data_IF_453903265330
#
_entry.id   IF_453903265330
#
_cell.length_a   1.000
_cell.length_b   1.000
_cell.length_c   1.000
_cell.angle_alpha   90.00
_cell.angle_beta   90.00
_cell.angle_gamma   90.00
#
_symmetry.space_group_name_H-M   'P 1'
#
loop_
_entity.id
_entity.type
_entity.pdbx_description
1 polymer ?
#
# COMPACT_ATOMS: atom_id res chain seq x y z
N UNK A 1 5.14 -12.30 6.26
CA UNK A 1 3.39 -12.72 5.72
C UNK A 1 2.72 -11.99 7.05
N UNK A 2 2.13 -11.25 6.83
CA UNK A 2 0.76 -10.55 7.20
C UNK A 2 0.05 -9.98 6.76
N UNK A 3 -1.14 -11.18 6.93
CA UNK A 3 -2.03 -11.24 6.43
C UNK A 3 -3.30 -9.98 7.13
N UNK A 4 -3.78 -9.62 6.47
CA UNK A 4 -5.24 -8.26 7.05
C UNK A 4 -6.63 -8.90 6.78
N UNK A 5 -7.36 -8.77 7.40
CA UNK A 5 -8.61 -9.99 7.40
C UNK A 5 -9.18 -8.89 6.81
N UNK A 6 -9.94 -8.96 5.65
CA UNK A 6 -11.11 -7.43 4.99
C UNK A 6 -12.37 -8.12 6.08
N UNK A 7 -12.76 -7.18 6.76
CA UNK A 7 -13.52 -7.15 7.58
C UNK A 7 -15.13 -7.41 6.91
N UNK A 8 -15.92 -8.11 7.59
CA UNK A 8 -16.90 -8.59 7.17
C UNK A 8 -18.17 -8.02 7.41
N UNK A 9 -18.84 -8.22 6.08
CA UNK A 9 -20.15 -7.40 5.62
C UNK A 9 -21.24 -7.50 7.19
N UNK A 10 -21.29 -6.86 7.74
CA UNK A 10 -22.60 -7.05 8.92
C UNK A 10 -24.12 -6.54 8.21
N UNK A 11 -24.45 -7.52 7.99
CA UNK A 11 -25.69 -7.07 7.63
C UNK A 11 -26.52 -6.99 9.25
N UNK A 12 -27.27 -5.95 9.29
CA UNK A 12 -28.33 -5.46 10.47
C UNK A 12 -29.68 -5.42 9.84
N UNK A 13 -30.76 -5.94 10.28
CA UNK A 13 -32.18 -6.20 9.87
C UNK A 13 -32.84 -5.21 11.73
N UNK A 14 -33.27 -4.27 11.73
CA UNK A 14 -34.43 -4.05 12.62
C UNK A 14 -34.97 -2.70 12.79
N UNK A 15 -36.26 -3.02 13.45
CA UNK A 15 -37.06 -2.14 14.04
C UNK A 15 -37.72 -1.04 13.14
N UNK A 16 -38.81 -0.56 12.94
CA UNK A 16 -39.65 0.10 12.99
C UNK A 16 -40.01 1.18 14.06
N UNK A 17 -39.90 2.68 13.99
CA UNK A 17 -40.08 3.56 15.10
C UNK A 17 -40.04 4.69 14.77
N UNK A 18 -41.34 5.48 14.74
CA UNK A 18 -41.29 6.79 15.48
C UNK A 18 -40.30 8.09 14.61
N UNK A 19 -40.79 8.63 13.14
CA UNK A 19 -39.85 9.45 12.83
C UNK A 19 -40.33 11.06 13.16
N UNK A 20 -39.29 11.34 14.42
CA UNK A 20 -39.22 12.44 14.97
C UNK A 20 -38.46 13.68 13.33
N UNK A 21 -39.12 14.27 12.50
CA UNK A 21 -38.73 15.15 11.61
C UNK A 21 -37.46 15.83 11.82
N UNK A 22 -36.65 15.44 12.38
CA UNK A 22 -35.14 16.17 12.22
C UNK A 22 -34.88 16.63 10.85
N UNK A 23 -34.48 18.69 11.07
CA UNK A 23 -34.82 19.02 9.48
C UNK A 23 -33.56 17.81 8.66
N UNK A 24 -33.82 17.44 7.24
CA UNK A 24 -33.00 17.32 6.56
C UNK A 24 -31.86 17.38 6.02
N UNK A 25 -31.86 18.75 6.79
CA UNK A 25 -30.34 19.55 6.53
C UNK A 25 -29.61 19.42 7.57
N UNK A 26 -30.03 18.99 8.88
CA UNK A 26 -29.30 18.84 9.68
C UNK A 26 -28.81 17.66 9.96
N UNK A 27 -28.95 16.42 9.10
CA UNK A 27 -28.31 14.69 8.70
C UNK A 27 -27.58 15.22 7.51
N UNK A 28 -28.02 15.60 6.45
CA UNK A 28 -26.87 16.55 5.21
C UNK A 28 -25.75 17.16 6.16
N UNK A 29 -25.72 17.72 6.73
CA UNK A 29 -24.32 18.69 7.50
C UNK A 29 -23.66 17.38 8.56
N UNK A 30 -24.48 16.56 8.93
CA UNK A 30 -23.80 15.68 9.64
C UNK A 30 -23.00 14.74 9.55
N UNK A 31 -23.91 14.48 8.17
CA UNK A 31 -22.68 13.27 7.01
C UNK A 31 -21.59 14.29 6.27
N UNK A 32 -21.98 15.03 5.59
CA UNK A 32 -20.70 16.19 5.10
C UNK A 32 -19.38 15.94 6.37
N UNK A 33 -19.43 16.16 7.88
CA UNK A 33 -18.81 16.28 8.80
C UNK A 33 -18.23 14.85 8.90
N UNK A 34 -18.97 13.71 8.52
CA UNK A 34 -18.27 12.73 8.71
C UNK A 34 -17.83 11.92 7.65
N UNK A 35 -18.19 12.19 6.06
CA UNK A 35 -16.64 12.14 5.46
C UNK A 35 -15.76 12.78 5.15
N UNK A 36 -15.58 14.10 5.91
CA UNK A 36 -14.15 15.16 5.96
C UNK A 36 -13.59 14.33 6.63
N UNK A 37 -14.42 13.21 8.30
CA UNK A 37 -13.00 12.49 8.92
C UNK A 37 -12.92 11.14 8.33
N UNK A 38 -13.74 10.35 7.46
CA UNK A 38 -13.44 9.44 6.75
C UNK A 38 -11.99 9.54 5.88
N UNK A 39 -12.19 10.87 4.71
CA UNK A 39 -11.33 11.24 4.05
C UNK A 39 -9.92 11.44 4.61
N UNK A 40 -10.07 12.28 5.87
CA UNK A 40 -8.76 12.60 6.49
C UNK A 40 -7.84 11.46 7.45
N UNK A 41 -8.84 10.29 7.54
CA UNK A 41 -8.52 8.79 7.99
C UNK A 41 -7.29 8.34 6.62
N UNK A 42 -8.15 8.56 5.71
CA UNK A 42 -7.96 7.67 4.18
C UNK A 42 -6.31 8.56 3.68
N UNK A 43 -6.41 9.44 3.77
CA UNK A 43 -5.12 10.43 4.01
C UNK A 43 -4.25 10.12 4.84
N UNK A 44 -4.40 10.03 5.71
CA UNK A 44 -3.20 9.13 6.98
C UNK A 44 -2.76 8.02 6.68
N UNK A 45 -3.47 6.98 6.20
CA UNK A 45 -3.09 5.72 5.57
C UNK A 45 -2.57 5.81 4.36
N UNK A 46 -3.19 6.44 3.23
CA UNK A 46 -2.19 6.83 2.15
C UNK A 46 -1.01 7.36 2.12
N UNK A 47 -0.44 8.40 3.50
CA UNK A 47 0.93 8.60 3.56
C UNK A 47 1.82 7.64 4.17
N UNK A 48 1.07 6.21 4.95
CA UNK A 48 1.60 5.21 5.74
C UNK A 48 2.24 4.82 4.12
N UNK A 49 1.18 4.20 3.58
CA UNK A 49 1.63 3.50 2.40
C UNK A 49 2.54 3.89 1.90
N UNK A 50 2.24 5.14 1.35
CA UNK A 50 3.99 5.93 0.11
C UNK A 50 5.50 5.57 1.16
N UNK A 51 5.14 6.19 2.60
CA UNK A 51 6.24 5.85 3.30
C UNK A 51 6.99 4.26 3.54
N UNK A 52 5.92 3.39 3.35
CA UNK A 52 6.36 2.11 3.12
C UNK A 52 7.16 1.76 1.73
N UNK A 53 6.23 1.96 0.85
CA UNK A 53 6.41 1.38 -0.52
C UNK A 53 7.88 2.41 -1.03
N UNK A 54 8.35 3.58 -0.26
CA UNK A 54 9.54 4.22 0.09
C UNK A 54 10.79 3.15 0.57
N UNK A 55 10.31 3.01 1.88
CA UNK A 55 11.19 2.25 2.79
C UNK A 55 11.48 0.74 2.16
N UNK A 56 10.59 0.06 1.22
CA UNK A 56 10.96 -0.97 0.69
C UNK A 56 11.96 -0.72 -0.82
N UNK A 57 11.67 0.62 -1.38
CA UNK A 57 12.84 0.82 -2.72
C UNK A 57 14.11 1.01 -2.00
N UNK A 58 14.38 1.30 -0.46
CA UNK A 58 15.27 1.37 0.07
C UNK A 58 15.85 0.49 0.40
N UNK A 59 15.59 -0.74 1.13
CA UNK A 59 15.77 -1.82 1.00
C UNK A 59 16.30 -2.77 0.38
N UNK A 60 15.24 -2.21 -1.48
CA UNK A 60 15.55 -3.12 -2.58
C UNK A 60 16.98 -2.97 -2.74
N UNK A 61 16.94 -1.29 -3.03
CA UNK A 61 18.00 -1.01 -3.51
C UNK A 61 19.42 -0.68 -2.73
N UNK A 62 19.46 -1.66 -1.45
CA UNK A 62 20.54 -2.25 -0.77
C UNK A 62 20.86 -3.60 -0.88
N UNK A 63 19.74 -4.34 -1.38
CA UNK A 63 20.06 -5.88 -1.77
C UNK A 63 20.95 -5.68 -3.16
N UNK A 64 20.10 -4.30 -4.08
CA UNK A 64 21.00 -4.70 -5.43
C UNK A 64 22.57 -4.50 -5.26
N UNK A 65 23.14 -3.63 -3.87
CA UNK A 65 24.74 -3.18 -3.89
C UNK A 65 24.95 -4.85 -3.18
N UNK A 66 24.36 -5.53 -2.13
CA UNK A 66 24.95 -6.94 -1.61
C UNK A 66 25.18 -7.78 -2.64
N UNK A 67 24.00 -8.39 -4.10
CA UNK A 67 24.14 -8.82 -4.87
C UNK A 67 25.52 -8.15 -6.11
N UNK A 68 25.46 -7.44 -6.25
CA UNK A 68 26.42 -6.62 -7.13
C UNK A 68 27.90 -6.80 -6.34
N UNK A 69 28.37 -7.00 -4.75
CA UNK A 69 29.40 -7.10 -4.58
C UNK A 69 29.70 -8.90 -4.84
N UNK A 70 28.39 -9.31 -4.41
CA UNK A 70 28.65 -10.95 -5.01
C UNK A 70 29.06 -11.33 -6.31
N UNK A 71 28.42 -10.36 -7.14
CA UNK A 71 29.25 -10.46 -8.46
C UNK A 71 30.54 -10.42 -8.75
N UNK A 72 30.83 -9.43 -8.02
CA UNK A 72 32.14 -8.95 -7.81
C UNK A 72 33.57 -9.49 -7.60
N UNK A 73 32.83 -10.50 -6.11
CA UNK A 73 33.77 -11.76 -5.68
C UNK A 73 33.84 -12.16 -6.98
N UNK A 74 32.66 -13.21 -7.21
CA UNK A 74 32.61 -14.15 -7.99
C UNK A 74 33.20 -14.01 -9.51
N UNK A 75 33.66 -12.64 -9.78
CA UNK A 75 34.35 -12.02 -10.75
C UNK A 75 35.94 -12.31 -10.76
N UNK A 76 36.28 -11.80 -9.44
CA UNK A 76 37.78 -12.24 -8.75
C UNK A 76 38.11 -13.92 -8.76
N UNK A 77 37.31 -14.44 -8.22
CA UNK A 77 37.26 -15.99 -7.82
C UNK A 77 37.34 -16.49 -9.12
N UNK A 78 36.98 -16.57 -10.00
CA UNK A 78 36.96 -16.67 -12.02
C UNK A 78 38.22 -16.30 -12.26
N UNK A 79 38.65 -14.77 -11.77
CA UNK A 79 39.98 -14.34 -12.58
C UNK A 79 41.15 -15.36 -12.03
N UNK A 80 40.90 -15.67 -10.42
CA UNK A 80 42.08 -16.40 -10.11
C UNK A 80 41.78 -17.81 -10.71
N UNK A 81 40.87 -18.38 -10.62
CA UNK A 81 40.52 -19.45 -10.81
C UNK A 81 39.96 -20.59 -10.07
N UNK A 82 39.49 -20.24 -9.13
CA UNK A 82 39.09 -20.69 -8.18
C UNK A 82 37.66 -21.00 -8.63
N UNK A 83 37.34 -22.03 -9.63
CA UNK A 83 35.81 -21.67 -9.59
C UNK A 83 35.06 -22.55 -8.79
N UNK A 84 35.31 -23.09 -7.64
CA UNK A 84 34.41 -23.42 -6.19
C UNK A 84 34.00 -22.19 -5.69
N UNK A 85 34.98 -21.42 -5.26
CA UNK A 85 34.01 -20.12 -4.50
C UNK A 85 33.47 -19.19 -5.56
N UNK A 86 34.01 -19.27 -6.34
CA UNK A 86 32.50 -18.48 -7.61
C UNK A 86 31.49 -18.75 -8.14
N UNK A 87 31.45 -20.31 -8.46
CA UNK A 87 30.00 -21.09 -7.82
C UNK A 87 29.16 -21.09 -6.27
N UNK A 88 30.11 -20.96 -5.29
CA UNK A 88 29.19 -20.29 -4.45
C UNK A 88 28.87 -18.41 -4.47
N UNK A 89 29.68 -17.93 -4.63
CA UNK A 89 28.92 -16.60 -5.18
C UNK A 89 28.17 -16.29 -6.14
N UNK A 90 28.31 -17.45 -6.85
CA UNK A 90 27.00 -17.50 -8.20
C UNK A 90 25.46 -17.62 -7.19
N UNK A 91 25.72 -18.73 -6.52
CA UNK A 91 24.13 -19.41 -6.22
C UNK A 91 24.06 -18.62 -4.87
N UNK A 92 24.64 -17.74 -4.31
CA UNK A 92 24.42 -16.41 -3.45
C UNK A 92 23.52 -15.46 -4.01
N UNK A 93 24.47 -14.91 -5.38
CA UNK A 93 24.02 -14.06 -6.47
C UNK A 93 22.75 -13.90 -6.80
N UNK A 94 22.75 -15.42 -7.36
CA UNK A 94 20.70 -15.82 -8.05
C UNK A 94 19.93 -16.02 -6.81
N UNK A 95 20.29 -16.59 -5.63
CA UNK A 95 19.10 -16.42 -4.50
C UNK A 95 18.74 -14.55 -4.14
N UNK A 96 19.73 -13.84 -4.10
CA UNK A 96 19.31 -12.64 -4.26
C UNK A 96 18.94 -12.46 -4.95
N UNK A 97 18.87 -12.38 -6.49
CA UNK A 97 18.37 -12.10 -7.10
C UNK A 97 16.78 -12.68 -7.47
N UNK A 98 16.34 -13.33 -6.95
CA UNK A 98 15.23 -14.35 -6.83
C UNK A 98 14.66 -13.32 -5.69
N UNK A 99 14.85 -13.35 -4.57
CA UNK A 99 14.49 -12.29 -3.65
C UNK A 99 14.22 -10.71 -3.85
N UNK A 100 14.99 -10.26 -4.56
CA UNK A 100 14.70 -8.74 -5.17
C UNK A 100 13.70 -8.86 -6.10
N UNK A 101 13.56 -9.61 -6.65
CA UNK A 101 12.25 -10.00 -8.09
C UNK A 101 10.79 -10.27 -6.97
N UNK A 102 10.95 -11.73 -6.11
CA UNK A 102 9.50 -11.33 -4.89
C UNK A 102 9.49 -9.80 -4.26
N UNK A 103 10.66 -8.97 -3.98
CA UNK A 103 10.05 -7.61 -3.32
C UNK A 103 9.30 -7.03 -4.42
N UNK A 104 10.35 -7.03 -6.00
CA UNK A 104 9.66 -6.17 -6.64
C UNK A 104 8.31 -6.33 -7.01
N UNK A 105 7.92 -7.48 -6.87
CA UNK A 105 6.45 -7.83 -7.53
C UNK A 105 5.30 -7.43 -6.38
N UNK A 106 5.66 -7.77 -5.23
CA UNK A 106 5.18 -7.18 -4.20
C UNK A 106 4.69 -5.85 -4.44
N UNK A 107 5.83 -4.64 -3.70
CA UNK A 107 5.88 -3.21 -4.29
C UNK A 107 5.13 -3.12 -5.68
N UNK A 108 4.97 -3.74 -6.67
CA UNK A 108 4.09 -3.14 -7.70
C UNK A 108 2.63 -3.46 -7.54
N UNK A 109 2.33 -4.26 -6.27
CA UNK A 109 0.94 -5.02 -5.97
C UNK A 109 0.91 -3.78 -4.79
N UNK A 110 1.79 -3.38 -3.98
CA UNK A 110 1.29 -2.03 -3.21
C UNK A 110 1.33 -0.96 -3.55
N UNK A 111 2.24 -0.34 -5.02
CA UNK A 111 1.30 0.76 -5.82
C UNK A 111 -0.11 0.48 -6.78
N UNK A 112 -0.16 -0.71 -6.97
CA UNK A 112 -1.29 -0.75 -7.43
C UNK A 112 -2.57 -0.52 -6.71
N UNK A 113 -2.51 -1.11 -5.70
CA UNK A 113 -3.61 -1.01 -4.15
C UNK A 113 -3.66 0.77 -3.64
N UNK A 114 -2.28 1.21 -3.20
CA UNK A 114 -2.16 2.51 -3.43
C UNK A 114 -2.87 3.47 -4.63
N UNK A 115 -2.69 3.03 -5.67
CA UNK A 115 -3.36 4.17 -6.97
C UNK A 115 -5.58 3.64 -6.88
N UNK A 116 -5.32 2.55 -6.23
CA UNK A 116 -7.28 2.52 -5.78
C UNK A 116 -7.74 3.14 -5.02
N UNK A 117 -6.94 2.84 -3.82
CA UNK A 117 -7.20 3.88 -2.47
C UNK A 117 -6.77 5.80 -3.22
N UNK A 118 -6.26 5.85 -3.86
CA UNK A 118 -6.25 7.19 -4.03
C UNK A 118 -7.48 7.22 -4.90
N UNK A 119 -7.87 7.15 -6.04
CA UNK A 119 -8.87 6.83 -6.93
C UNK A 119 -10.74 6.62 -6.27
N UNK A 120 -10.56 5.96 -5.39
CA UNK A 120 -11.30 5.67 -4.03
C UNK A 120 -11.37 6.59 -2.88
N UNK A 121 -10.73 7.38 -2.90
CA UNK A 121 -10.08 8.70 -2.03
C UNK A 121 -11.08 10.06 -2.68
N UNK A 122 -10.79 9.54 -3.89
CA UNK A 122 -10.78 11.45 -4.47
C UNK A 122 -12.49 11.16 -5.34
N UNK A 123 -13.01 10.19 -5.76
CA UNK A 123 -14.52 9.56 -5.58
C UNK A 123 -15.67 10.37 -4.41
N UNK A 124 -14.67 9.75 -3.27
CA UNK A 124 -15.21 9.99 -1.61
C UNK A 124 -15.60 11.91 -1.91
N UNK A 125 -14.05 12.62 -2.00
CA UNK A 125 -14.08 13.75 -1.97
C UNK A 125 -15.10 14.82 -2.90
N UNK A 126 -15.04 13.94 -4.11
CA UNK A 126 -16.61 14.74 -4.59
C UNK A 126 -18.05 14.33 -4.64
N UNK A 127 -17.80 13.33 -3.95
CA UNK A 127 -19.55 13.26 -3.33
C UNK A 127 -19.52 13.79 -2.32
N UNK A 128 -18.62 14.23 -1.33
CA UNK A 128 -18.64 15.10 0.17
C UNK A 128 -19.06 16.18 -0.74
N UNK A 129 -18.39 16.75 -1.56
CA UNK A 129 -18.43 18.67 -2.59
C UNK A 129 -19.84 18.37 -2.52
N UNK A 130 -20.15 17.65 -3.19
CA UNK A 130 -21.39 17.63 -4.22
C UNK A 130 -22.44 17.64 -3.25
N UNK A 131 -22.48 17.10 -1.94
CA UNK A 131 -23.85 17.16 -0.68
C UNK A 131 -23.00 18.25 -0.18
N UNK A 132 -22.38 18.78 0.20
CA UNK A 132 -21.67 19.92 0.74
C UNK A 132 -22.80 20.98 -0.43
N UNK A 133 -22.87 20.82 -1.48
CA UNK A 133 -22.78 22.02 -2.24
C UNK A 133 -24.59 22.08 -1.58
N UNK A 134 -25.50 21.10 -1.57
CA UNK A 134 -27.09 20.53 -1.46
C UNK A 134 -27.59 21.14 -0.26
N UNK A 135 -26.32 21.15 1.06
CA UNK A 135 -26.38 22.43 2.62
C UNK A 135 -26.87 23.86 2.65
N UNK A 136 -26.02 24.56 0.67
CA UNK A 136 -26.56 25.77 0.91
C UNK A 136 -27.56 26.23 0.13
#
# INVERSE_FOLDING_TARGET
>A
MKTKFILAAIATVFSVGAFAQTPASSTAVNQVKQDNKEIRQENREIRHDKRDISQDKKEIGQDRKARNADQRAEDADIKKGDMTDAQKMEKRREHEQREINKEKRDLNKDRKDLRHDRHERNADVKERNHDAAKIK
#
